data_IF_626008453297
#
_entry.id   IF_626008453297
#
_cell.length_a   1.000
_cell.length_b   1.000
_cell.length_c   1.000
_cell.angle_alpha   90.00
_cell.angle_beta   90.00
_cell.angle_gamma   90.00
#
_symmetry.space_group_name_H-M   'P 1'
#
loop_
_entity.id
_entity.type
_entity.pdbx_description
1 polymer ?
#
# COMPACT_ATOMS: atom_id res chain seq x y z
N UNK A 1 -30.52 -3.86 5.97
CA UNK A 1 -29.87 -2.39 5.71
C UNK A 1 -28.82 -2.06 6.66
N UNK A 2 -27.97 -1.79 6.42
CA UNK A 2 -26.88 -1.56 5.05
C UNK A 2 -25.55 -2.20 4.99
N UNK A 3 -24.89 -3.10 4.45
CA UNK A 3 -23.49 -3.06 4.16
C UNK A 3 -22.69 -2.50 4.82
N UNK A 4 -21.69 -2.87 5.72
CA UNK A 4 -20.66 -1.80 5.76
C UNK A 4 -19.62 -2.60 5.27
N UNK A 5 -19.53 -2.39 4.24
CA UNK A 5 -18.69 -2.74 3.11
C UNK A 5 -17.41 -2.61 3.22
N UNK A 6 -16.56 -3.80 3.49
CA UNK A 6 -15.63 -3.94 3.43
C UNK A 6 -14.88 -3.53 1.94
N UNK A 7 -14.81 -1.91 2.72
CA UNK A 7 -13.93 -1.22 1.49
C UNK A 7 -12.45 -2.11 1.34
N UNK A 8 -12.66 -3.14 0.41
CA UNK A 8 -11.62 -3.86 -0.13
C UNK A 8 -10.42 -2.41 -0.68
N UNK A 9 -9.94 -2.37 0.08
CA UNK A 9 -8.74 -1.17 0.00
C UNK A 9 -7.92 -1.76 -1.36
N UNK A 10 -8.53 -1.30 -2.57
CA UNK A 10 -7.31 -1.72 -3.98
C UNK A 10 -6.32 -1.46 -3.67
N UNK A 11 -5.83 -2.63 -3.85
CA UNK A 11 -4.00 -2.51 -3.65
C UNK A 11 -3.82 -0.95 -4.76
N UNK A 12 -2.91 -0.43 -4.05
CA UNK A 12 -1.97 0.94 -4.65
C UNK A 12 -1.89 0.03 -6.08
N UNK A 13 -1.80 0.81 -7.43
CA UNK A 13 -1.43 0.44 -8.44
C UNK A 13 0.11 0.17 -8.50
N UNK A 14 0.73 0.95 -7.76
CA UNK A 14 2.37 0.82 -7.76
C UNK A 14 2.85 -0.79 -7.43
N UNK A 15 2.13 -0.73 -6.11
CA UNK A 15 2.21 -1.97 -5.29
C UNK A 15 2.15 -3.33 -6.55
N UNK A 16 1.28 -3.07 -7.12
CA UNK A 16 0.59 -4.41 -7.95
C UNK A 16 1.78 -4.35 -9.23
N UNK A 17 2.16 -3.30 -9.84
CA UNK A 17 3.16 -3.48 -11.06
C UNK A 17 4.21 -4.26 -10.19
N UNK A 18 4.98 -3.56 -9.28
CA UNK A 18 6.12 -4.43 -8.84
C UNK A 18 5.69 -5.29 -8.42
N UNK A 19 4.96 -6.17 -8.09
CA UNK A 19 4.90 -7.84 -7.48
C UNK A 19 4.79 -8.84 -8.48
N UNK A 20 3.84 -8.39 -10.17
CA UNK A 20 3.85 -8.83 -11.57
C UNK A 20 4.90 -8.52 -11.99
N UNK A 21 6.09 -7.29 -11.74
CA UNK A 21 7.53 -7.59 -12.50
C UNK A 21 8.49 -8.41 -11.67
N UNK A 22 8.34 -8.88 -10.24
CA UNK A 22 9.00 -9.61 -9.59
C UNK A 22 8.57 -11.01 -9.98
N UNK A 23 7.67 -11.18 -10.23
CA UNK A 23 6.71 -12.83 -10.90
C UNK A 23 7.83 -12.86 -12.25
N UNK A 24 7.89 -12.17 -13.19
CA UNK A 24 8.17 -12.01 -14.37
C UNK A 24 9.81 -12.31 -14.55
N UNK A 25 10.51 -11.82 -13.07
CA UNK A 25 12.26 -11.86 -12.93
C UNK A 25 12.19 -13.60 -12.14
N UNK A 26 11.36 -13.99 -12.20
CA UNK A 26 11.79 -15.53 -11.35
C UNK A 26 11.90 -14.94 -9.89
N UNK A 27 11.78 -13.84 -9.41
CA UNK A 27 12.31 -13.55 -8.01
C UNK A 27 11.44 -14.77 -6.59
N UNK A 28 11.90 -15.26 -5.93
CA UNK A 28 10.90 -16.36 -4.73
C UNK A 28 10.30 -15.37 -3.85
N UNK A 29 9.35 -16.70 -3.59
CA UNK A 29 8.00 -15.84 -2.54
C UNK A 29 8.57 -15.08 -1.38
N UNK A 30 9.32 -15.40 -0.89
CA UNK A 30 10.06 -14.88 0.37
C UNK A 30 10.67 -13.29 -0.27
N UNK A 31 11.17 -12.97 -0.98
CA UNK A 31 11.98 -11.82 -1.43
C UNK A 31 10.36 -11.04 -1.96
N UNK A 32 9.37 -11.75 -2.58
CA UNK A 32 8.03 -10.64 -3.47
C UNK A 32 7.44 -9.86 -1.50
N UNK A 33 7.56 -11.16 -0.94
CA UNK A 33 6.68 -10.67 0.58
C UNK A 33 7.46 -9.75 1.36
N UNK A 34 8.78 -9.71 1.33
CA UNK A 34 9.42 -8.40 1.85
C UNK A 34 9.02 -7.27 1.39
N UNK A 35 9.53 -7.33 -0.07
CA UNK A 35 9.32 -5.93 -1.02
C UNK A 35 7.86 -5.14 -0.57
N UNK A 36 6.85 -6.45 -0.71
CA UNK A 36 5.51 -5.95 -0.29
C UNK A 36 5.29 -5.09 0.92
N UNK A 37 5.70 -5.63 2.03
CA UNK A 37 6.01 -5.15 3.01
C UNK A 37 6.82 -3.78 3.54
N UNK A 38 7.53 -3.64 2.39
CA UNK A 38 8.49 -2.55 2.81
C UNK A 38 7.51 -1.75 2.08
N UNK A 39 6.98 -2.02 1.20
CA UNK A 39 5.87 -0.47 0.32
C UNK A 39 4.70 -0.74 1.08
N UNK A 40 4.44 -1.22 1.11
CA UNK A 40 3.40 -1.01 2.59
C UNK A 40 3.70 -0.20 3.26
N UNK A 41 4.51 -0.29 4.02
CA UNK A 41 4.69 0.48 5.38
C UNK A 41 5.11 2.22 4.82
N UNK A 42 6.05 1.71 3.64
CA UNK A 42 5.93 3.43 3.21
C UNK A 42 4.69 4.26 2.66
N UNK A 43 3.76 3.36 2.10
CA UNK A 43 2.53 3.81 1.76
C UNK A 43 1.67 4.45 3.11
N UNK A 44 1.67 3.66 4.15
CA UNK A 44 1.32 4.11 5.49
C UNK A 44 1.48 5.29 6.24
N UNK A 45 3.30 4.95 5.71
CA UNK A 45 3.77 6.47 6.33
C UNK A 45 3.27 7.45 5.61
N UNK A 46 3.30 7.60 4.53
CA UNK A 46 2.74 8.68 3.71
C UNK A 46 1.29 9.07 3.90
N UNK A 47 0.53 8.11 3.83
CA UNK A 47 -0.62 8.60 4.66
C UNK A 47 -0.73 8.85 5.74
N UNK A 48 -0.07 8.95 6.50
CA UNK A 48 -0.19 9.38 7.61
C UNK A 48 0.33 10.62 7.97
N UNK A 49 1.27 11.03 7.25
CA UNK A 49 1.86 11.94 7.35
C UNK A 49 1.29 13.21 6.00
N UNK A 50 0.40 12.89 5.55
CA UNK A 50 -0.51 13.35 5.13
C UNK A 50 -1.42 14.60 5.60
N UNK A 51 -2.38 12.89 6.44
CA UNK A 51 -3.15 13.39 7.73
C UNK A 51 -2.96 14.40 8.37
N UNK A 52 -2.01 14.60 9.15
CA UNK A 52 -1.40 15.11 10.17
C UNK A 52 -0.74 16.57 9.54
N UNK A 53 -0.40 16.69 8.10
CA UNK A 53 -0.29 17.98 7.31
C UNK A 53 -1.74 18.57 7.10
N UNK A 54 -2.71 17.89 7.31
CA UNK A 54 -4.13 18.34 6.69
C UNK A 54 -4.49 19.09 8.15
N UNK A 55 -4.16 17.92 9.09
CA UNK A 55 -4.83 18.52 10.43
C UNK A 55 -3.81 20.05 11.30
N UNK A 56 -2.79 20.19 10.58
CA UNK A 56 -1.92 21.39 10.83
C UNK A 56 -2.28 23.06 10.23
N UNK A 57 -2.68 22.28 8.88
CA UNK A 57 -3.68 23.58 7.84
C UNK A 57 -5.40 24.12 8.46
N UNK A 58 -5.68 23.10 9.48
CA UNK A 58 -6.82 23.48 9.60
C UNK A 58 -7.28 24.47 11.31
N UNK A 59 -5.62 24.57 11.92
CA UNK A 59 -5.45 25.13 13.24
C UNK A 59 -5.56 26.54 12.84
#
# INVERSE_FOLDING_TARGET
MKNEEEKSKSMNPVISKCMKHLEIIGADEKTRQIVYMYMKRMEDELTKEKVRELDHQSS
#
